data_IF_052502379341
#
_entry.id   IF_052502379341
#
_cell.length_a   1.000
_cell.length_b   1.000
_cell.length_c   1.000
_cell.angle_alpha   90.00
_cell.angle_beta   90.00
_cell.angle_gamma   90.00
#
_symmetry.space_group_name_H-M   'P 1'
#
loop_
_entity.id
_entity.type
_entity.pdbx_description
1 polymer ?
#
# COMPACT_ATOMS: atom_id res chain seq x y z
N UNK A 1 -14.47 -32.85 -0.02
CA UNK A 1 -14.44 -30.69 0.05
C UNK A 1 -15.49 -30.59 -0.11
N UNK A 2 -16.65 -29.84 0.93
CA UNK A 2 -17.39 -28.85 -0.08
C UNK A 2 -16.52 -27.82 -0.98
N UNK A 3 -17.01 -27.54 -2.30
CA UNK A 3 -16.28 -26.02 -2.55
C UNK A 3 -15.82 -25.27 -2.20
N UNK A 4 -17.07 -24.54 -1.53
CA UNK A 4 -17.17 -23.63 -0.79
C UNK A 4 -16.72 -23.27 0.43
N UNK A 5 -15.97 -24.12 1.30
CA UNK A 5 -14.91 -24.48 1.89
C UNK A 5 -13.51 -24.52 1.83
N UNK A 6 -13.36 -25.00 0.37
CA UNK A 6 -12.06 -24.77 -0.52
C UNK A 6 -11.50 -23.08 -0.82
N UNK A 7 -12.53 -22.23 -1.26
CA UNK A 7 -12.80 -21.12 -1.35
C UNK A 7 -12.39 -20.11 -0.60
N UNK A 8 -13.33 -20.76 0.49
CA UNK A 8 -13.19 -19.79 1.99
C UNK A 8 -11.39 -19.44 2.31
N UNK A 9 -11.02 -21.01 2.75
CA UNK A 9 -9.88 -21.78 3.51
C UNK A 9 -8.38 -20.45 2.79
N UNK A 10 -8.66 -20.47 0.72
CA UNK A 10 -7.74 -20.24 0.26
C UNK A 10 -7.85 -18.84 0.33
N UNK A 11 -9.18 -17.69 0.60
CA UNK A 11 -9.08 -16.39 0.58
C UNK A 11 -8.43 -15.97 2.18
N UNK A 12 -8.97 -16.92 3.05
CA UNK A 12 -8.07 -16.48 4.28
C UNK A 12 -6.75 -16.88 4.40
N UNK A 13 -6.11 -17.53 3.57
CA UNK A 13 -4.79 -18.10 3.37
C UNK A 13 -4.26 -16.75 2.70
N UNK A 14 -5.56 -16.45 1.54
CA UNK A 14 -4.49 -15.27 0.66
C UNK A 14 -4.48 -13.83 2.10
N UNK A 15 -5.30 -13.51 2.59
CA UNK A 15 -5.50 -12.68 3.50
C UNK A 15 -4.44 -12.96 4.18
N UNK A 16 -4.45 -13.70 5.32
CA UNK A 16 -3.41 -13.65 5.55
C UNK A 16 -2.11 -13.54 5.05
N UNK A 17 -1.50 -14.23 4.40
CA UNK A 17 -0.33 -13.71 3.28
C UNK A 17 0.15 -12.03 2.89
N UNK A 18 -1.12 -11.51 2.79
CA UNK A 18 -1.48 -9.98 2.17
C UNK A 18 -1.29 -9.05 3.73
N UNK A 19 -1.35 -9.84 4.72
CA UNK A 19 -1.13 -9.04 5.96
C UNK A 19 0.45 -9.15 6.43
N UNK A 20 0.24 -10.19 6.53
CA UNK A 20 2.20 -10.74 6.47
C UNK A 20 3.05 -8.95 5.64
N UNK A 21 3.13 -8.02 6.16
CA UNK A 21 4.05 -6.74 5.63
C UNK A 21 4.99 -6.25 6.61
N UNK A 22 6.30 -7.49 6.93
CA UNK A 22 7.06 -6.78 7.89
C UNK A 22 7.90 -5.49 7.27
N UNK A 23 7.39 -5.15 6.11
CA UNK A 23 8.80 -3.98 4.89
C UNK A 23 7.91 -2.71 6.00
N UNK A 24 6.67 -2.53 6.20
CA UNK A 24 5.97 -1.13 6.35
C UNK A 24 6.51 -0.65 7.12
N UNK A 25 6.99 -1.03 8.14
CA UNK A 25 7.42 -0.16 9.26
C UNK A 25 9.06 0.47 9.22
N UNK A 26 9.75 -0.10 7.46
CA UNK A 26 10.86 0.37 7.25
C UNK A 26 10.60 1.43 6.16
N UNK A 27 9.41 1.52 5.41
CA UNK A 27 9.06 2.65 4.01
C UNK A 27 10.09 3.80 4.40
N UNK A 28 9.00 4.23 6.03
CA UNK A 28 9.44 5.81 6.18
C UNK A 28 10.97 6.39 6.44
N UNK A 29 11.44 5.30 6.65
CA UNK A 29 13.06 5.26 6.77
C UNK A 29 13.65 5.49 5.56
N UNK A 30 13.04 4.43 4.95
CA UNK A 30 13.45 3.71 3.29
C UNK A 30 13.65 5.57 2.41
N UNK A 31 12.25 6.43 2.60
CA UNK A 31 11.85 7.55 2.29
C UNK A 31 12.78 8.64 2.13
N UNK A 32 13.07 8.62 3.77
CA UNK A 32 13.97 9.92 4.10
C UNK A 32 15.47 9.04 4.20
N UNK A 33 15.89 8.53 3.61
CA UNK A 33 17.53 8.12 3.80
C UNK A 33 18.07 9.51 2.43
N UNK A 34 19.55 9.16 3.29
CA UNK A 34 20.70 10.29 2.52
C UNK A 34 20.42 9.93 1.17
N UNK A 35 20.31 8.95 0.82
CA UNK A 35 20.46 8.77 -1.05
C UNK A 35 19.02 9.45 -1.45
N UNK A 36 18.01 10.20 -0.66
CA UNK A 36 17.32 11.00 -1.36
C UNK A 36 17.16 12.25 -0.55
N UNK A 37 17.32 13.07 -1.08
CA UNK A 37 17.77 14.87 -1.43
C UNK A 37 15.91 15.58 -0.60
N UNK A 38 15.68 14.66 -0.07
CA UNK A 38 14.22 14.79 0.40
C UNK A 38 14.25 15.37 1.61
N UNK A 39 13.52 16.04 1.97
CA UNK A 39 13.21 16.78 3.85
C UNK A 39 11.88 16.01 4.15
N UNK A 40 11.99 15.57 5.51
CA UNK A 40 10.82 14.42 6.01
C UNK A 40 9.54 15.76 6.25
N UNK A 41 9.67 16.92 6.03
CA UNK A 41 8.36 17.70 6.39
C UNK A 41 7.97 17.86 4.71
N UNK A 42 8.20 17.50 4.05
CA UNK A 42 7.94 17.37 2.02
C UNK A 42 7.12 16.64 2.44
N UNK A 43 7.69 15.07 2.36
CA UNK A 43 7.18 14.06 2.78
C UNK A 43 5.85 13.81 3.64
N UNK A 44 5.62 14.51 4.72
CA UNK A 44 4.91 14.48 6.00
C UNK A 44 3.55 15.23 5.04
N UNK A 45 4.17 16.23 4.71
CA UNK A 45 2.87 17.50 4.24
C UNK A 45 2.40 17.90 2.66
N UNK A 46 3.49 16.72 1.67
CA UNK A 46 2.68 16.55 0.19
C UNK A 46 2.16 15.17 -0.28
N UNK A 47 2.72 13.89 0.93
CA UNK A 47 2.80 12.99 0.01
C UNK A 47 2.09 12.14 0.86
N UNK A 48 1.72 11.39 2.22
CA UNK A 48 0.59 11.65 3.26
C UNK A 48 -0.74 11.89 3.23
N UNK A 49 -0.82 12.82 2.96
CA UNK A 49 -2.31 13.64 2.24
C UNK A 49 -3.04 12.92 1.54
N UNK A 50 -1.61 13.05 0.47
CA UNK A 50 -2.10 12.62 -1.04
C UNK A 50 -2.79 11.02 -0.83
N UNK A 51 -1.82 10.37 -0.29
CA UNK A 51 -2.02 8.43 -0.08
C UNK A 51 -3.21 8.43 0.69
N UNK A 52 -3.68 9.31 1.67
CA UNK A 52 -4.55 8.82 2.59
C UNK A 52 -6.05 9.57 1.94
N UNK A 53 -6.15 10.80 0.82
CA UNK A 53 -7.23 11.06 0.05
C UNK A 53 -7.49 10.18 -1.14
N UNK A 54 -6.19 9.02 -1.74
CA UNK A 54 -6.40 8.39 -2.56
C UNK A 54 -7.35 6.78 -1.91
N UNK A 55 -6.72 6.88 -0.99
CA UNK A 55 -7.18 5.68 -0.26
C UNK A 55 -8.53 5.78 -0.11
N UNK A 56 -9.64 6.83 0.45
CA UNK A 56 -10.76 7.17 0.28
C UNK A 56 -11.30 6.81 -1.15
N UNK A 57 -10.81 7.37 -1.96
CA UNK A 57 -11.71 7.23 -3.86
C UNK A 57 -11.68 6.07 -3.93
N UNK A 58 -10.36 5.04 -3.50
CA UNK A 58 -10.11 3.64 -4.37
C UNK A 58 -11.33 2.56 -3.28
N UNK A 59 -11.47 2.97 -2.49
CA UNK A 59 -12.45 2.13 -1.95
C UNK A 59 -13.66 1.93 -2.61
N UNK A 60 -14.24 3.20 -3.02
CA UNK A 60 -15.09 2.91 -3.91
C UNK A 60 -15.01 2.33 -5.72
N UNK A 61 -13.84 1.95 -5.78
CA UNK A 61 -13.32 1.35 -7.47
C UNK A 61 -13.31 -0.21 -6.90
N UNK A 62 -12.54 -0.13 -5.54
CA UNK A 62 -12.87 -1.61 -5.49
C UNK A 62 -14.15 -2.34 -4.66
N UNK A 63 -14.65 -1.67 -3.81
CA UNK A 63 -16.19 -1.90 -4.00
C UNK A 63 -16.90 -1.93 -5.41
N UNK A 64 -16.53 -1.32 -6.08
CA UNK A 64 -17.48 -1.45 -7.47
C UNK A 64 -17.30 -2.79 -8.34
N UNK A 65 -15.55 -3.32 -8.42
CA UNK A 65 -15.08 -4.27 -8.76
C UNK A 65 -15.38 -5.37 -7.86
N UNK A 66 -15.64 -5.75 -6.60
CA UNK A 66 -15.96 -6.60 -6.11
C UNK A 66 -17.21 -6.71 -6.27
N UNK A 67 -18.28 -6.32 -6.25
CA UNK A 67 -19.64 -6.25 -6.55
C UNK A 67 -19.98 -6.90 -8.09
N UNK A 68 -19.23 -6.59 -9.24
CA UNK A 68 -19.12 -6.59 -10.84
C UNK A 68 -18.42 -7.87 -11.35
N UNK A 69 -17.68 -8.05 -10.91
CA UNK A 69 -16.74 -9.22 -10.91
C UNK A 69 -16.03 -10.73 -10.31
N UNK A 70 -16.86 -10.54 -9.44
CA UNK A 70 -16.65 -11.74 -8.37
C UNK A 70 -15.10 -12.13 -8.18
N UNK A 71 -14.84 -13.07 -7.24
CA UNK A 71 -13.00 -13.08 -6.73
C UNK A 71 -11.95 -13.38 -7.50
N UNK A 72 -12.04 -13.86 -8.69
CA UNK A 72 -10.86 -14.45 -9.40
C UNK A 72 -10.16 -12.79 -9.74
N UNK A 73 -10.87 -12.42 -11.05
CA UNK A 73 -10.16 -10.61 -11.16
C UNK A 73 -9.25 -10.00 -10.06
N UNK A 74 -9.93 -9.78 -8.92
CA UNK A 74 -9.50 -9.18 -7.97
C UNK A 74 -7.74 -9.27 -7.31
N UNK A 75 -7.89 -10.68 -6.95
CA UNK A 75 -6.66 -11.67 -6.83
C UNK A 75 -5.57 -10.95 -7.98
N UNK A 76 -5.83 -11.04 -9.18
CA UNK A 76 -4.60 -11.01 -9.84
C UNK A 76 -4.44 -9.30 -9.78
N UNK A 77 -5.79 -8.41 -10.09
CA UNK A 77 -5.22 -6.78 -9.68
C UNK A 77 -4.34 -6.56 -8.47
N UNK A 78 -4.64 -7.30 -7.25
CA UNK A 78 -3.84 -7.16 -5.89
C UNK A 78 -2.68 -7.55 -6.31
N UNK A 79 -2.58 -8.97 -6.86
CA UNK A 79 -0.85 -9.33 -6.93
C UNK A 79 -0.24 -8.24 -8.02
N UNK A 80 -0.78 -7.61 -8.82
CA UNK A 80 -0.36 -6.98 -9.74
C UNK A 80 0.46 -5.43 -9.47
N UNK A 81 -0.42 -5.19 -8.38
CA UNK A 81 -0.15 -3.51 -8.00
C UNK A 81 0.66 -3.57 -7.25
N UNK A 82 0.61 -4.94 -6.20
CA UNK A 82 1.77 -4.50 -4.95
C UNK A 82 3.13 -5.30 -6.15
N UNK A 83 3.40 -5.86 -7.15
CA UNK A 83 4.57 -6.00 -8.09
C UNK A 83 4.96 -4.79 -8.38
N UNK A 84 4.28 -4.01 -9.29
CA UNK A 84 4.32 -2.91 -9.28
C UNK A 84 4.88 -1.91 -8.23
N UNK A 85 4.57 -1.61 -7.23
CA UNK A 85 4.58 -0.86 -6.25
C UNK A 85 5.77 -1.01 -5.57
N UNK A 86 6.49 -2.40 -5.37
CA UNK A 86 7.46 -2.96 -4.96
C UNK A 86 9.04 -2.71 -6.22
N UNK A 87 8.46 -2.83 -7.30
CA UNK A 87 9.28 -1.79 -8.27
C UNK A 87 9.66 -0.53 -8.39
N UNK A 88 8.84 0.02 -8.33
CA UNK A 88 9.00 1.59 -8.52
C UNK A 88 9.47 1.88 -7.31
N UNK A 89 9.22 1.28 -6.20
CA UNK A 89 9.95 2.11 -4.81
C UNK A 89 11.66 2.00 -4.97
N UNK A 90 11.89 1.02 -5.59
CA UNK A 90 13.49 0.70 -6.02
C UNK A 90 14.02 1.43 -7.39
N UNK A 91 13.07 2.04 -7.71
CA UNK A 91 13.79 2.72 -8.45
C UNK A 91 13.56 4.53 -8.88
N UNK A 92 12.47 4.85 -7.82
CA UNK A 92 12.12 6.38 -7.96
C UNK A 92 13.22 6.99 -6.92
N UNK A 93 13.05 8.33 -7.56
CA UNK A 93 14.35 9.48 -6.75
C UNK A 93 13.38 10.34 -6.71
N UNK A 94 12.31 11.11 -7.82
CA UNK A 94 11.23 12.20 -7.84
C UNK A 94 10.17 12.21 -6.85
N UNK A 95 9.91 13.61 -6.03
CA UNK A 95 8.70 13.74 -5.11
C UNK A 95 7.72 13.29 -5.49
N UNK A 96 7.46 13.25 -7.19
CA UNK A 96 6.34 13.27 -8.13
C UNK A 96 6.12 11.51 -7.90
N UNK A 97 7.40 11.27 -8.48
CA UNK A 97 7.32 9.90 -8.49
C UNK A 97 6.69 8.65 -7.24
N UNK A 98 6.88 9.55 -5.87
CA UNK A 98 6.79 9.21 -4.48
C UNK A 98 5.43 9.39 -4.63
N UNK A 99 4.71 10.51 -5.10
CA UNK A 99 3.33 10.57 -4.77
C UNK A 99 2.45 9.46 -5.74
N UNK A 100 3.03 8.72 -7.09
CA UNK A 100 1.87 8.28 -7.64
C UNK A 100 2.44 6.76 -6.98
N UNK A 101 3.82 6.50 -6.60
CA UNK A 101 3.74 5.00 -6.09
C UNK A 101 3.27 5.38 -4.55
N UNK A 102 2.99 6.36 -4.05
CA UNK A 102 1.92 5.70 -2.76
C UNK A 102 0.09 6.16 -3.12
N UNK A 103 0.10 7.09 -4.09
CA UNK A 103 -1.15 6.48 -5.11
C UNK A 103 -1.35 4.96 -5.06
N UNK A 104 -0.63 4.32 -5.46
CA UNK A 104 -0.37 3.06 -6.08
C UNK A 104 -0.22 2.31 -5.53
N UNK A 105 0.43 2.05 -4.16
CA UNK A 105 0.31 1.56 -3.12
C UNK A 105 -0.88 1.54 -1.86
N UNK A 106 -1.30 2.68 -1.87
CA UNK A 106 -2.49 2.63 -1.40
C UNK A 106 -3.78 1.78 -2.31
N UNK A 107 -3.55 1.72 -3.27
CA UNK A 107 -4.58 0.26 -4.16
C UNK A 107 -3.80 -0.76 -3.53
N UNK A 108 -2.87 -1.60 -2.94
CA UNK A 108 -2.50 -2.65 -2.72
C UNK A 108 -3.15 -2.47 -0.94
N UNK A 109 -3.15 -1.44 -0.32
CA UNK A 109 -3.16 -1.50 1.14
C UNK A 109 -4.58 -0.49 1.25
N UNK A 110 -5.47 -1.64 2.02
CA UNK A 110 -6.93 -0.92 2.85
C UNK A 110 -6.57 -1.12 3.70
N UNK A 111 -5.21 -0.20 4.76
CA UNK A 111 -5.27 -0.03 6.11
C UNK A 111 -5.28 1.22 6.45
N UNK A 112 -5.31 2.07 7.38
CA UNK A 112 -5.86 3.75 7.67
C UNK A 112 -4.00 4.22 7.69
N UNK A 113 -3.80 5.23 7.89
CA UNK A 113 -3.14 6.17 7.19
C UNK A 113 -1.48 5.82 8.52
N UNK A 114 -0.59 5.55 7.76
CA UNK A 114 0.73 5.66 8.39
C UNK A 114 0.48 6.76 9.64
N UNK A 115 0.12 6.10 10.86
CA UNK A 115 0.38 6.82 11.78
C UNK A 115 1.90 6.88 12.25
N UNK A 116 2.07 8.48 12.43
CA UNK A 116 3.47 8.58 13.03
C UNK A 116 3.53 8.08 14.21
N UNK A 117 4.49 6.72 14.29
CA UNK A 117 5.16 6.53 15.69
C UNK A 117 6.40 6.91 14.94
N UNK A 118 6.62 8.64 14.87
CA UNK A 118 7.60 9.22 15.81
C UNK A 118 8.59 8.93 17.29
N UNK A 119 9.18 7.91 17.18
CA UNK A 119 9.98 7.45 18.44
C UNK A 119 10.55 8.92 18.98
N UNK A 120 9.95 9.42 20.04
CA UNK A 120 10.85 10.14 20.85
C UNK A 120 12.20 9.60 21.70
N UNK A 121 12.90 9.54 20.52
CA UNK A 121 14.45 9.46 20.91
C UNK A 121 15.40 10.41 20.54
N UNK A 122 15.24 11.70 21.03
CA UNK A 122 16.49 12.55 21.25
C UNK A 122 16.74 12.49 22.54
N UNK A 123 17.88 12.22 22.62
CA UNK A 123 18.91 11.97 23.30
C UNK A 123 18.96 12.02 25.30
#
# INVERSE_FOLDING_TARGET
>A
MQTWLKISLLLCFFGFLKEIRPSEPFIYEFLIGEWRNITSDEVTQYVYPVGTYSYLAQLVIVFLITDLCRYKPLIIVLGLSGIVVWAMLLWTKSLLELQIIELTYQMLQSNGPLRYEGGSRNP
#
